data_IF_785483471141
#
_entry.id   IF_785483471141
#
_cell.length_a   1.000
_cell.length_b   1.000
_cell.length_c   1.000
_cell.angle_alpha   90.00
_cell.angle_beta   90.00
_cell.angle_gamma   90.00
#
_symmetry.space_group_name_H-M   'P 1'
#
loop_
_entity.id
_entity.type
_entity.pdbx_description
1 polymer ?
#
# COMPACT_ATOMS: atom_id res chain seq x y z
N UNK A 1 21.11 11.25 -19.82
CA UNK A 1 21.54 10.92 -18.61
C UNK A 1 21.24 9.80 -18.41
N UNK A 2 22.34 8.74 -18.06
CA UNK A 2 22.29 7.45 -17.51
C UNK A 2 22.13 7.66 -15.76
N UNK A 3 20.74 6.52 -15.36
CA UNK A 3 20.98 6.56 -14.26
C UNK A 3 22.12 5.67 -13.88
N UNK A 4 23.05 5.66 -13.23
CA UNK A 4 24.06 5.17 -11.97
C UNK A 4 23.16 3.51 -11.19
N UNK A 5 23.20 2.41 -11.42
CA UNK A 5 22.96 1.72 -10.67
C UNK A 5 24.13 1.58 -9.80
N UNK A 6 24.35 1.99 -8.36
CA UNK A 6 25.59 1.22 -7.94
C UNK A 6 25.21 0.22 -7.33
N UNK A 7 25.71 -0.88 -7.38
CA UNK A 7 25.77 -2.16 -6.57
C UNK A 7 26.00 -2.37 -4.99
N UNK A 8 24.98 -2.32 -4.23
CA UNK A 8 25.25 -2.59 -2.80
C UNK A 8 24.98 -4.28 -2.62
N UNK A 9 25.38 -5.27 -1.72
CA UNK A 9 25.30 -6.60 -2.60
C UNK A 9 24.09 -6.97 -2.32
N UNK A 10 23.80 -7.68 -3.59
CA UNK A 10 22.80 -8.04 -4.56
C UNK A 10 22.00 -8.48 -3.69
N UNK A 11 20.75 -8.39 -2.74
CA UNK A 11 20.07 -9.21 -2.82
C UNK A 11 18.88 -10.10 -3.85
N UNK A 12 19.01 -10.78 -3.75
CA UNK A 12 18.60 -11.41 -4.88
C UNK A 12 17.01 -11.83 -4.75
N UNK A 13 16.26 -10.91 -5.18
CA UNK A 13 15.06 -10.76 -5.24
C UNK A 13 14.81 -11.03 -6.07
N UNK A 14 14.11 -12.20 -6.11
CA UNK A 14 12.84 -12.91 -7.25
C UNK A 14 11.94 -11.93 -7.72
N UNK A 15 11.67 -11.44 -8.80
CA UNK A 15 10.56 -10.04 -9.27
C UNK A 15 9.75 -11.44 -9.11
N UNK A 16 8.42 -10.75 -8.90
CA UNK A 16 7.47 -11.65 -8.83
C UNK A 16 6.83 -11.91 -9.75
N UNK A 17 6.29 -13.11 -10.12
CA UNK A 17 5.95 -13.39 -12.00
C UNK A 17 4.50 -12.47 -12.24
N UNK A 18 4.38 -11.94 -13.35
CA UNK A 18 2.93 -10.89 -13.66
C UNK A 18 1.85 -12.07 -13.47
N UNK A 19 1.00 -11.10 -12.63
CA UNK A 19 -0.60 -11.82 -12.14
C UNK A 19 -1.03 -11.60 -12.61
N UNK A 20 -2.04 -12.58 -13.01
CA UNK A 20 -3.11 -13.16 -14.05
C UNK A 20 -3.93 -12.62 -12.86
N UNK A 21 -4.77 -11.30 -13.38
CA UNK A 21 -6.28 -10.93 -12.81
C UNK A 21 -7.55 -11.86 -12.86
N UNK A 22 -8.23 -12.53 -12.19
CA UNK A 22 -9.23 -13.17 -12.50
C UNK A 22 -10.48 -12.61 -12.24
N UNK A 23 -11.69 -12.85 -12.85
CA UNK A 23 -13.34 -12.08 -12.63
C UNK A 23 -13.10 -11.05 -13.63
N UNK A 24 -13.41 -9.74 -12.83
CA UNK A 24 -14.01 -8.75 -13.61
C UNK A 24 -12.81 -7.37 -13.68
N UNK A 25 -11.93 -7.48 -12.88
CA UNK A 25 -10.39 -7.18 -12.36
C UNK A 25 -9.60 -7.30 -13.69
N UNK A 26 -9.28 -6.23 -14.62
CA UNK A 26 -8.66 -7.18 -16.17
C UNK A 26 -7.28 -5.89 -15.71
N UNK A 27 -6.58 -6.59 -15.15
CA UNK A 27 -5.02 -5.75 -14.66
C UNK A 27 -4.03 -6.28 -15.12
N UNK A 28 -2.86 -5.47 -15.40
CA UNK A 28 -1.44 -5.59 -15.25
C UNK A 28 -1.12 -4.75 -14.49
N UNK A 29 -0.95 -4.05 -13.45
CA UNK A 29 -0.93 -3.78 -12.36
C UNK A 29 0.40 -2.53 -13.02
N UNK A 30 1.51 -2.78 -12.44
CA UNK A 30 2.70 -2.25 -12.56
C UNK A 30 3.72 -3.41 -13.28
N UNK A 31 3.30 -4.54 -13.49
CA UNK A 31 4.33 -5.07 -14.09
C UNK A 31 5.08 -4.77 -15.77
N UNK A 32 6.61 -4.68 -15.95
CA UNK A 32 7.06 -3.98 -16.81
C UNK A 32 7.29 -2.50 -16.45
N UNK A 33 7.38 -2.16 -15.66
CA UNK A 33 7.10 -0.83 -14.96
C UNK A 33 8.77 -0.44 -14.39
N UNK A 34 8.62 0.62 -13.91
CA UNK A 34 10.07 0.19 -12.81
C UNK A 34 9.90 -0.37 -11.65
N UNK A 35 11.28 -0.41 -11.42
CA UNK A 35 11.28 -1.41 -9.80
C UNK A 35 11.24 -0.35 -8.90
N UNK A 36 10.46 -0.65 -7.21
CA UNK A 36 10.53 0.76 -6.45
C UNK A 36 11.21 -0.63 -5.17
N UNK A 37 12.44 -0.75 -4.95
CA UNK A 37 12.80 -1.61 -3.34
C UNK A 37 12.20 -0.50 -2.23
N UNK A 38 11.38 -1.16 -1.19
CA UNK A 38 11.04 -0.51 -0.20
C UNK A 38 12.23 -1.06 1.08
N UNK A 39 13.19 0.04 1.75
CA UNK A 39 14.13 -0.62 2.29
C UNK A 39 14.04 -0.48 4.10
N UNK A 40 13.01 0.68 3.52
CA UNK A 40 13.03 0.34 5.34
C UNK A 40 11.16 0.72 5.51
N UNK A 41 10.91 0.78 6.90
CA UNK A 41 9.31 -0.05 7.62
C UNK A 41 9.12 1.75 8.01
N UNK A 42 9.65 2.90 7.78
CA UNK A 42 9.75 4.10 8.25
C UNK A 42 8.82 5.19 7.45
N UNK A 43 7.68 5.74 7.74
CA UNK A 43 6.32 6.71 7.12
C UNK A 43 6.55 7.72 7.73
N UNK A 44 6.59 8.66 7.00
CA UNK A 44 6.44 9.88 7.21
C UNK A 44 5.80 11.02 6.06
N UNK A 45 5.77 12.20 6.95
CA UNK A 45 5.32 13.28 5.68
C UNK A 45 6.03 14.40 5.87
N UNK A 46 7.13 15.08 4.96
CA UNK A 46 7.55 13.86 3.69
C UNK A 46 8.06 12.72 3.40
N UNK A 47 7.82 11.70 2.35
CA UNK A 47 8.02 10.14 2.69
C UNK A 47 9.53 10.45 2.54
N UNK A 48 9.90 9.77 3.13
CA UNK A 48 11.43 8.78 3.42
C UNK A 48 12.07 8.20 2.36
N UNK A 49 13.10 8.50 1.91
CA UNK A 49 13.80 7.47 0.79
C UNK A 49 13.93 6.18 1.42
N UNK A 50 13.25 5.31 0.25
CA UNK A 50 13.21 3.79 0.11
C UNK A 50 12.24 3.65 1.54
N UNK A 51 11.00 4.02 1.57
CA UNK A 51 9.92 3.93 1.80
C UNK A 51 8.87 3.40 1.22
N UNK A 52 7.83 2.66 1.46
CA UNK A 52 6.74 2.40 0.91
C UNK A 52 6.11 3.53 0.25
N UNK A 53 5.53 4.76 1.27
CA UNK A 53 5.43 6.32 0.68
C UNK A 53 5.88 7.17 -0.60
N UNK A 54 7.17 6.83 -0.82
CA UNK A 54 7.93 7.12 -1.70
C UNK A 54 7.73 6.50 -2.65
N UNK A 55 7.44 4.90 -2.97
CA UNK A 55 6.65 4.53 -4.02
C UNK A 55 5.68 4.34 -4.68
N UNK A 56 4.68 4.57 -3.17
CA UNK A 56 3.12 4.43 -3.73
C UNK A 56 2.93 6.31 -4.65
N UNK A 57 3.51 7.30 -3.80
CA UNK A 57 4.03 8.48 -4.27
C UNK A 57 4.49 8.76 -5.72
N UNK A 58 5.62 7.60 -5.93
CA UNK A 58 6.32 7.89 -7.60
C UNK A 58 4.76 7.70 -8.47
N UNK A 59 5.20 8.80 -9.75
CA UNK A 59 4.17 8.54 -10.84
C UNK A 59 5.46 7.46 -11.49
N UNK A 60 4.40 7.10 -12.57
CA UNK A 60 4.79 6.39 -14.15
C UNK A 60 4.31 4.49 -13.14
N UNK A 61 4.02 3.99 -14.14
CA UNK A 61 3.87 2.33 -14.25
C UNK A 61 4.96 1.96 -13.18
N UNK A 62 4.43 1.29 -11.87
CA UNK A 62 5.84 0.91 -11.02
C UNK A 62 5.50 -0.64 -10.31
N UNK A 63 6.78 -1.01 -10.01
CA UNK A 63 6.31 -2.55 -9.36
C UNK A 63 7.12 -1.93 -7.60
N UNK A 64 6.23 -1.95 -7.13
CA UNK A 64 6.85 -1.94 -5.17
C UNK A 64 6.86 -3.75 -4.13
N UNK A 65 8.35 -3.68 -4.44
CA UNK A 65 9.07 -5.02 -3.84
C UNK A 65 9.29 -4.41 -2.33
N UNK A 66 9.55 -5.65 -1.31
CA UNK A 66 10.27 -5.66 -0.39
C UNK A 66 11.21 -5.89 0.18
N UNK A 67 12.63 -5.24 0.36
CA UNK A 67 13.64 -5.60 1.10
C UNK A 67 13.57 -5.65 2.35
N UNK A 68 13.11 -5.33 3.26
CA UNK A 68 12.41 -5.27 4.65
C UNK A 68 11.05 -6.02 5.01
N UNK A 69 11.10 -6.71 6.34
CA UNK A 69 10.02 -7.29 6.98
C UNK A 69 9.65 -6.58 8.17
N UNK A 70 8.26 -7.07 8.55
CA UNK A 70 7.97 -6.17 9.81
C UNK A 70 6.33 -5.53 9.24
N UNK A 71 6.35 -4.08 10.33
CA UNK A 71 4.77 -3.38 10.41
C UNK A 71 5.46 -2.29 9.91
N UNK A 72 4.53 -1.51 9.48
CA UNK A 72 5.03 -0.01 8.59
C UNK A 72 3.60 0.59 9.40
N UNK A 73 4.19 1.32 10.64
CA UNK A 73 3.13 2.16 11.43
C UNK A 73 2.92 3.76 10.55
N UNK A 74 1.73 3.81 9.79
CA UNK A 74 1.23 4.57 9.06
C UNK A 74 0.91 6.06 9.43
N UNK A 75 1.59 6.90 9.50
CA UNK A 75 1.43 8.15 10.13
C UNK A 75 0.28 9.16 9.51
N UNK A 76 -0.21 8.73 8.35
CA UNK A 76 -1.23 9.06 7.61
C UNK A 76 -2.33 8.08 6.83
N UNK A 77 -3.15 8.87 5.95
CA UNK A 77 -3.65 7.72 4.79
C UNK A 77 -2.16 7.17 3.91
N UNK A 78 -2.20 6.19 3.43
CA UNK A 78 -1.64 5.52 2.28
C UNK A 78 -2.39 5.74 1.20
N UNK A 79 -2.37 6.84 0.17
CA UNK A 79 -2.83 7.07 -1.13
C UNK A 79 -2.15 7.01 -2.37
N UNK A 80 -3.12 5.92 -3.15
CA UNK A 80 -2.54 5.16 -4.18
C UNK A 80 -3.87 6.39 -5.18
N UNK A 81 -3.09 7.43 -5.58
CA UNK A 81 -2.95 8.45 -6.88
C UNK A 81 -2.77 8.16 -8.49
N UNK A 82 -1.54 7.49 -8.14
CA UNK A 82 -1.02 7.55 -9.81
C UNK A 82 -0.92 5.97 -10.26
N UNK A 83 -1.51 5.73 -11.35
CA UNK A 83 -2.02 4.56 -11.70
C UNK A 83 -1.08 3.27 -12.32
N UNK A 84 -1.64 2.41 -12.40
CA UNK A 84 -0.58 1.53 -13.08
C UNK A 84 0.56 1.14 -12.13
N UNK A 85 0.35 0.41 -10.92
CA UNK A 85 0.64 0.30 -9.58
C UNK A 85 0.82 -1.19 -9.43
N UNK A 86 1.79 -2.21 -9.10
CA UNK A 86 1.73 -3.38 -8.01
C UNK A 86 2.60 -3.05 -6.89
N UNK A 87 1.79 -3.48 -5.90
CA UNK A 87 2.34 -3.53 -4.60
C UNK A 87 2.52 -5.36 -4.25
N UNK A 88 3.61 -5.52 -3.92
CA UNK A 88 3.76 -7.10 -3.85
C UNK A 88 4.83 -7.39 -2.57
N UNK A 89 4.07 -7.49 -1.51
CA UNK A 89 4.71 -8.21 0.26
C UNK A 89 5.19 -9.59 -0.29
N UNK A 90 5.06 -10.14 -1.32
CA UNK A 90 5.77 -11.71 -0.95
C UNK A 90 7.63 -11.97 -1.66
N UNK A 91 7.77 -10.82 -1.48
CA UNK A 91 9.69 -10.70 -1.84
C UNK A 91 9.74 -10.06 -0.36
N UNK A 92 8.96 -10.06 0.55
CA UNK A 92 9.44 -9.38 2.19
C UNK A 92 10.03 -10.35 2.88
N UNK A 93 11.12 -10.29 3.12
CA UNK A 93 11.81 -11.58 4.25
C UNK A 93 11.00 -11.94 5.46
N UNK A 94 10.85 -13.12 5.59
CA UNK A 94 10.87 -13.84 7.35
C UNK A 94 9.42 -13.81 6.86
N UNK A 95 8.59 -12.66 7.93
CA UNK A 95 7.16 -12.96 8.26
C UNK A 95 6.46 -11.92 7.53
N UNK A 96 6.81 -11.57 6.34
CA UNK A 96 6.33 -10.34 5.28
C UNK A 96 6.19 -9.01 5.64
N UNK A 97 5.33 -8.25 4.86
CA UNK A 97 4.86 -7.22 5.41
C UNK A 97 3.89 -6.70 5.74
N UNK A 98 3.76 -5.79 6.95
CA UNK A 98 2.13 -5.37 7.55
C UNK A 98 1.90 -3.66 7.23
N UNK A 99 0.59 -3.59 7.37
CA UNK A 99 0.51 -2.05 7.44
C UNK A 99 -0.09 -1.67 8.69
N UNK A 100 0.01 -0.89 9.85
CA UNK A 100 -1.07 -0.55 10.86
C UNK A 100 -1.17 0.79 10.62
N UNK A 101 -2.06 1.39 11.93
CA UNK A 101 -2.16 2.70 11.52
C UNK A 101 -1.39 3.02 13.34
N UNK A 102 -0.82 4.31 13.19
CA UNK A 102 0.33 4.57 14.06
C UNK A 102 -0.83 5.22 15.29
N UNK A 103 -0.02 5.07 16.30
CA UNK A 103 -1.03 5.50 17.79
C UNK A 103 -1.63 6.61 17.66
N UNK A 104 -2.63 7.09 18.08
CA UNK A 104 -2.95 8.49 17.79
C UNK A 104 -3.29 9.74 16.78
N UNK A 105 -2.99 8.56 15.71
CA UNK A 105 -3.15 8.92 14.02
C UNK A 105 -4.91 8.64 13.66
N UNK A 106 -5.70 9.40 12.95
CA UNK A 106 -7.14 9.17 12.38
C UNK A 106 -6.54 9.20 10.72
N UNK A 107 -6.50 7.63 10.92
CA UNK A 107 -6.13 7.35 9.25
C UNK A 107 -7.77 6.62 8.72
N UNK A 108 -8.74 7.42 8.36
CA UNK A 108 -9.65 6.84 8.09
C UNK A 108 -9.82 6.98 6.10
N UNK A 109 -10.01 6.36 5.39
CA UNK A 109 -9.51 4.98 5.43
C UNK A 109 -7.82 4.66 5.71
N UNK A 110 -7.42 3.46 5.85
CA UNK A 110 -5.91 3.46 5.91
C UNK A 110 -5.40 3.45 4.70
N UNK A 111 -5.81 2.73 3.63
CA UNK A 111 -5.07 2.74 1.96
C UNK A 111 -6.69 3.51 1.00
N UNK A 112 -5.91 4.47 0.72
CA UNK A 112 -6.99 5.06 -0.31
C UNK A 112 -6.85 4.71 -1.68
N UNK A 113 -7.20 3.79 -2.64
CA UNK A 113 -7.21 3.90 -3.76
C UNK A 113 -8.11 4.57 -4.53
N UNK A 114 -7.80 5.67 -5.31
CA UNK A 114 -7.90 6.90 -6.32
C UNK A 114 -7.95 6.48 -7.73
N UNK A 115 -7.57 5.51 -8.23
CA UNK A 115 -6.95 5.42 -9.80
C UNK A 115 -7.02 3.92 -9.78
N UNK A 116 -6.63 3.72 -11.24
CA UNK A 116 -6.85 2.64 -12.02
C UNK A 116 -5.62 1.59 -11.73
N UNK A 117 -6.10 0.14 -12.43
CA UNK A 117 -4.96 -0.53 -12.25
C UNK A 117 -4.01 -1.01 -11.54
N UNK A 118 -4.15 -0.91 -10.28
CA UNK A 118 -3.78 -1.55 -9.34
C UNK A 118 -4.09 -2.90 -8.60
N UNK A 119 -2.48 -3.51 -8.36
CA UNK A 119 -2.59 -4.34 -7.91
C UNK A 119 -2.25 -4.57 -6.44
N UNK A 120 -2.48 -5.08 -5.38
CA UNK A 120 -2.31 -5.44 -4.29
C UNK A 120 -2.29 -6.74 -3.63
N UNK A 121 -0.93 -6.86 -3.18
CA UNK A 121 -1.05 -8.68 -2.54
C UNK A 121 0.26 -8.82 -1.73
N UNK A 122 -0.63 -9.92 -1.17
CA UNK A 122 0.39 -10.59 -0.11
C UNK A 122 0.55 -9.22 0.73
N UNK A 123 -0.08 -8.84 1.52
CA UNK A 123 0.01 -7.83 2.64
C UNK A 123 -1.07 -8.21 3.79
N UNK A 124 -0.30 -7.79 4.86
CA UNK A 124 -1.08 -7.42 6.00
C UNK A 124 -1.70 -5.85 6.30
N UNK A 125 -2.95 -6.11 6.71
CA UNK A 125 -3.86 -4.59 6.65
C UNK A 125 -4.27 -4.76 8.08
N UNK A 126 -4.11 -3.78 9.27
CA UNK A 126 -4.27 -3.61 10.62
C UNK A 126 -4.97 -2.18 10.42
N UNK A 127 -5.98 -1.90 10.49
CA UNK A 127 -6.46 -0.37 10.35
C UNK A 127 -6.86 -0.21 12.13
N UNK A 128 -7.52 -1.06 12.90
CA UNK A 128 -7.91 -0.85 14.09
C UNK A 128 -7.71 0.03 14.69
N UNK A 129 -8.17 0.24 15.58
CA UNK A 129 -8.73 1.83 16.80
C UNK A 129 -7.86 2.10 17.48
N UNK A 130 -6.80 1.75 16.85
CA UNK A 130 -5.25 2.60 17.44
C UNK A 130 -4.83 4.28 16.97
N UNK A 131 -5.89 4.41 16.57
CA UNK A 131 -5.92 5.80 16.03
C UNK A 131 -7.38 6.87 16.24
N UNK A 132 -8.10 6.12 16.95
CA UNK A 132 -9.00 6.44 17.38
C UNK A 132 -9.72 6.40 18.74
N UNK A 133 -9.97 7.88 19.30
CA UNK A 133 -10.55 8.14 20.42
C UNK A 133 -12.17 7.77 20.51
N UNK A 134 -12.52 6.54 20.73
CA UNK A 134 -14.05 6.40 20.44
C UNK A 134 -15.28 7.31 21.91
N UNK A 135 -16.22 7.44 21.17
CA UNK A 135 -16.77 8.38 21.95
C UNK A 135 -18.14 6.65 22.06
N UNK A 136 -17.82 6.44 23.25
CA UNK A 136 -18.88 5.06 23.70
C UNK A 136 -19.49 5.61 23.69
N UNK A 137 -20.50 6.61 23.82
CA UNK A 137 -21.91 7.43 24.25
C UNK A 137 -22.17 7.96 22.94
N UNK A 138 -21.70 8.26 21.51
CA UNK A 138 -22.26 8.79 20.48
C UNK A 138 -22.05 7.79 19.30
N UNK A 139 -23.40 7.31 19.01
CA UNK A 139 -23.08 5.93 18.34
C UNK A 139 -22.89 6.92 16.59
N UNK A 140 -23.68 8.43 16.65
CA UNK A 140 -23.44 9.28 15.22
C UNK A 140 -22.10 9.77 15.26
N UNK A 141 -21.04 9.82 16.08
CA UNK A 141 -19.89 10.27 15.87
C UNK A 141 -19.10 9.66 14.86
N UNK A 142 -18.91 10.62 13.85
CA UNK A 142 -17.95 9.76 12.58
C UNK A 142 -16.95 9.27 12.50
N UNK A 143 -16.07 9.43 13.71
CA UNK A 143 -15.13 8.43 14.36
C UNK A 143 -15.01 6.87 14.36
N UNK A 144 -16.89 6.54 14.31
CA UNK A 144 -17.25 4.99 13.94
C UNK A 144 -16.53 4.52 13.00
N UNK A 145 -16.96 5.31 12.02
CA UNK A 145 -17.27 4.68 10.57
C UNK A 145 -16.52 4.35 9.53
N UNK A 146 -15.34 4.71 9.95
CA UNK A 146 -14.19 4.81 8.36
C UNK A 146 -12.98 3.97 8.38
N UNK A 147 -12.71 2.48 9.68
CA UNK A 147 -11.51 2.23 9.91
C UNK A 147 -11.12 1.53 8.76
N UNK A 148 -11.59 1.38 7.56
CA UNK A 148 -11.65 0.83 6.35
C UNK A 148 -10.09 0.34 5.76
N UNK A 149 -9.61 -0.77 6.00
CA UNK A 149 -8.57 -1.20 5.34
C UNK A 149 -7.67 -0.76 3.73
N UNK A 150 -8.79 -0.79 3.27
CA UNK A 150 -8.78 -0.26 2.00
C UNK A 150 -10.04 0.47 1.52
N UNK A 151 -10.26 1.60 1.06
CA UNK A 151 -11.57 2.36 0.02
C UNK A 151 -10.94 2.30 -0.92
N UNK A 152 -11.78 2.04 -1.96
CA UNK A 152 -11.50 1.96 -3.34
C UNK A 152 -12.89 2.88 -3.84
N UNK A 153 -12.32 4.54 -3.93
CA UNK A 153 -13.30 5.51 -4.73
C UNK A 153 -12.26 6.59 -5.30
N UNK A 154 -13.21 7.25 -6.53
CA UNK A 154 -13.00 8.22 -7.13
C UNK A 154 -13.30 9.36 -6.61
N UNK A 155 -12.51 10.29 -6.11
CA UNK A 155 -12.64 11.74 -5.77
C UNK A 155 -13.24 12.40 -7.12
N UNK A 156 -13.99 13.25 -6.50
CA UNK A 156 -14.42 14.46 -7.97
C UNK A 156 -15.26 14.00 -8.83
N UNK A 157 -15.34 12.67 -9.34
CA UNK A 157 -16.44 11.96 -10.15
C UNK A 157 -15.34 11.57 -11.06
N UNK A 158 -14.25 10.89 -10.46
CA UNK A 158 -13.68 9.98 -10.60
C UNK A 158 -13.87 8.38 -11.16
N UNK A 159 -13.65 7.16 -11.80
CA UNK A 159 -13.94 5.74 -11.55
C UNK A 159 -12.39 5.30 -10.84
N UNK A 160 -12.81 4.16 -10.44
CA UNK A 160 -12.11 3.53 -10.05
C UNK A 160 -12.37 1.90 -10.25
N UNK A 161 -11.32 1.65 -11.41
CA UNK A 161 -11.29 0.31 -12.22
C UNK A 161 -10.00 -0.67 -12.09
N UNK A 162 -10.53 -1.72 -12.56
CA UNK A 162 -8.87 -2.43 -12.72
C UNK A 162 -8.29 -2.93 -11.48
N UNK A 163 -8.83 -2.73 -10.22
CA UNK A 163 -8.21 -2.78 -8.87
C UNK A 163 -7.97 -4.59 -8.70
N UNK A 164 -7.65 -5.19 -8.55
CA UNK A 164 -7.26 -6.50 -8.20
C UNK A 164 -6.42 -6.41 -6.30
N UNK A 165 -7.09 -7.30 -5.38
CA UNK A 165 -6.49 -7.14 -4.43
C UNK A 165 -6.64 -8.84 -4.04
N UNK A 166 -5.73 -9.21 -3.69
CA UNK A 166 -4.92 -10.81 -3.88
C UNK A 166 -4.34 -11.08 -2.18
N UNK A 167 -4.10 -12.29 -2.40
CA UNK A 167 -3.75 -12.86 -0.75
C UNK A 167 -3.55 -11.72 0.28
N UNK A 168 -4.77 -11.28 0.72
CA UNK A 168 -4.60 -9.93 1.24
C UNK A 168 -4.97 -10.27 3.05
N UNK A 169 -4.64 -10.29 4.26
CA UNK A 169 -4.68 -10.66 5.27
C UNK A 169 -5.40 -9.22 6.42
N UNK A 170 -7.08 -9.11 6.13
CA UNK A 170 -7.18 -7.65 7.13
C UNK A 170 -8.15 -7.81 8.30
N UNK A 171 -7.46 -7.51 9.43
CA UNK A 171 -8.32 -7.98 10.57
C UNK A 171 -8.07 -6.71 11.54
N UNK A 172 -8.90 -6.33 12.30
CA UNK A 172 -9.09 -4.96 13.48
C UNK A 172 -7.60 -5.18 14.48
N UNK A 173 -6.90 -6.74 14.50
CA UNK A 173 -5.87 -6.54 15.40
C UNK A 173 -5.70 -8.31 15.67
#
# INVERSE_FOLDING_TARGET
MQAVVTATPMVNILLPQSATSVGFANTTGGYGGDIYVVTTLADADPAPPGSLREAVSAEGKRLVIFAVSGWIDLVKPLRINNPEITIDGSTAPNKGVGLRVAIGVKANPMVLVNTNDVVIRYIRLRPGSRGHEVNLTNYDDPGFYETDAILLTGVDGGYVENVWLDHIDASSG
#
